data_IF_792129918542
#
_entry.id   IF_792129918542
#
_cell.length_a   1.000
_cell.length_b   1.000
_cell.length_c   1.000
_cell.angle_alpha   90.00
_cell.angle_beta   90.00
_cell.angle_gamma   90.00
#
_symmetry.space_group_name_H-M   'P 1'
#
loop_
_entity.id
_entity.type
_entity.pdbx_description
1 polymer ?
#
# COMPACT_ATOMS: atom_id res chain seq x y z
N UNK A 1 71.89 12.89 6.51
CA UNK A 1 71.95 11.66 6.69
C UNK A 1 70.86 10.74 6.57
N UNK A 2 70.86 9.96 5.74
CA UNK A 2 71.16 8.68 5.29
C UNK A 2 70.81 7.56 5.89
N UNK A 3 70.47 6.79 5.36
CA UNK A 3 70.25 5.48 4.05
C UNK A 3 69.49 4.86 4.74
N UNK A 4 69.11 4.26 4.03
CA UNK A 4 68.62 3.18 2.65
C UNK A 4 67.81 2.19 2.80
N UNK A 5 66.52 2.09 1.86
CA UNK A 5 66.79 1.06 0.40
C UNK A 5 66.36 -0.32 0.87
N UNK A 6 65.29 -0.44 -0.08
CA UNK A 6 65.11 -1.56 -0.66
C UNK A 6 65.07 -3.25 -0.08
N UNK A 7 63.42 -3.66 -0.93
CA UNK A 7 63.34 -4.71 -1.82
C UNK A 7 61.85 -5.45 -1.54
N UNK A 8 61.34 -4.49 -2.99
CA UNK A 8 61.32 -5.68 -4.64
C UNK A 8 60.20 -7.09 -4.00
N UNK A 9 58.96 -7.31 -4.72
CA UNK A 9 58.78 -8.02 -5.34
C UNK A 9 58.92 -9.54 -4.60
N UNK A 10 57.46 -10.05 -4.85
CA UNK A 10 56.88 -11.27 -5.37
C UNK A 10 55.60 -11.50 -5.25
N UNK A 11 55.28 -11.44 -6.66
CA UNK A 11 53.48 -11.88 -6.86
C UNK A 11 53.63 -13.62 -6.47
N UNK A 12 52.72 -14.04 -6.24
CA UNK A 12 52.80 -15.45 -6.23
C UNK A 12 52.45 -16.61 -5.33
N UNK A 13 51.69 -16.49 -4.36
CA UNK A 13 50.82 -17.65 -3.68
C UNK A 13 49.19 -17.85 -3.87
N UNK A 14 48.82 -18.79 -4.75
CA UNK A 14 47.63 -19.12 -4.97
C UNK A 14 47.54 -19.80 -3.86
N UNK A 15 46.23 -19.63 -2.97
CA UNK A 15 46.24 -20.55 -2.22
C UNK A 15 44.72 -21.65 -2.90
N UNK A 16 44.71 -22.98 -2.69
CA UNK A 16 43.89 -23.63 -3.11
C UNK A 16 42.39 -23.73 -2.71
N UNK A 17 41.76 -23.29 -3.56
CA UNK A 17 40.26 -23.25 -3.05
C UNK A 17 39.93 -25.13 -2.97
N UNK A 18 38.84 -25.36 -2.32
CA UNK A 18 38.29 -27.29 -1.95
C UNK A 18 37.33 -27.36 -3.27
N UNK A 19 37.73 -28.47 -3.99
CA UNK A 19 37.33 -29.20 -5.33
C UNK A 19 35.46 -28.91 -5.00
N UNK A 20 35.17 -28.13 -5.65
CA UNK A 20 33.79 -28.76 -5.86
C UNK A 20 33.28 -30.38 -6.41
N UNK A 21 32.72 -30.74 -5.48
CA UNK A 21 31.69 -31.99 -6.07
C UNK A 21 30.79 -31.65 -6.96
N UNK A 22 30.83 -32.26 -8.00
CA UNK A 22 30.29 -32.06 -9.46
C UNK A 22 29.04 -33.36 -9.39
N UNK A 23 28.06 -32.73 -8.93
CA UNK A 23 26.73 -34.18 -9.23
C UNK A 23 26.20 -33.80 -10.25
N UNK A 24 26.25 -34.32 -11.50
CA UNK A 24 25.28 -34.24 -12.50
C UNK A 24 24.39 -35.05 -12.30
N UNK A 25 23.38 -34.80 -12.32
CA UNK A 25 22.00 -35.27 -12.21
C UNK A 25 20.99 -34.73 -12.68
N UNK A 26 21.04 -34.78 -14.10
CA UNK A 26 19.94 -34.51 -15.24
C UNK A 26 18.93 -35.25 -15.35
N UNK A 27 18.03 -35.19 -14.62
CA UNK A 27 16.46 -35.85 -14.23
C UNK A 27 15.97 -35.46 -15.89
N UNK A 28 15.88 -36.11 -16.22
CA UNK A 28 15.20 -36.95 -17.99
C UNK A 28 14.24 -37.27 -17.24
N UNK A 29 12.39 -36.85 -17.60
CA UNK A 29 11.70 -36.75 -17.48
C UNK A 29 10.85 -38.02 -18.60
N UNK A 30 10.91 -39.04 -18.79
CA UNK A 30 10.33 -39.91 -19.70
C UNK A 30 8.67 -40.04 -19.18
N UNK A 31 7.82 -39.57 -20.13
CA UNK A 31 6.56 -40.08 -20.05
C UNK A 31 6.01 -41.83 -20.10
N UNK A 32 5.51 -42.15 -19.19
CA UNK A 32 5.04 -43.67 -19.78
C UNK A 32 3.69 -43.90 -18.78
N UNK A 33 2.19 -43.90 -20.03
CA UNK A 33 1.44 -44.44 -19.45
C UNK A 33 1.40 -45.67 -18.80
N UNK A 34 1.31 -46.05 -17.99
CA UNK A 34 0.65 -47.42 -17.78
C UNK A 34 -0.16 -47.24 -16.23
N UNK A 35 -1.63 -47.18 -16.14
CA UNK A 35 -2.83 -47.34 -15.28
C UNK A 35 -2.77 -49.23 -15.51
N UNK A 36 -2.30 -49.78 -14.24
CA UNK A 36 -2.81 -51.04 -13.89
C UNK A 36 -1.95 -51.58 -12.66
N UNK A 37 -3.17 -51.84 -11.29
CA UNK A 37 -3.43 -52.75 -10.27
C UNK A 37 -2.30 -52.63 -9.57
N UNK A 38 -2.00 -52.24 -8.43
CA UNK A 38 -1.97 -52.86 -7.18
C UNK A 38 -2.50 -52.29 -6.03
N UNK A 39 -3.37 -53.31 -5.40
CA UNK A 39 -4.19 -53.27 -3.81
C UNK A 39 -2.78 -54.00 -3.14
N UNK A 40 -2.36 -53.52 -2.55
CA UNK A 40 -2.08 -54.14 -0.94
C UNK A 40 -1.50 -53.41 -0.09
N UNK A 41 -1.59 -52.91 1.57
CA UNK A 41 -0.54 -52.32 2.30
C UNK A 41 -1.06 -50.79 2.26
N UNK A 42 -1.96 -50.85 3.42
CA UNK A 42 -2.71 -48.74 3.11
C UNK A 42 -2.05 -48.20 4.40
N UNK A 43 -0.16 -48.26 5.02
CA UNK A 43 -0.07 -47.02 5.96
C UNK A 43 1.05 -46.48 5.44
N UNK A 44 1.94 -47.18 4.35
CA UNK A 44 3.25 -46.86 3.81
C UNK A 44 3.01 -46.07 2.83
N UNK A 45 2.15 -46.05 1.84
CA UNK A 45 1.74 -45.75 0.22
C UNK A 45 1.05 -43.99 0.71
N UNK A 46 0.52 -43.99 1.90
CA UNK A 46 0.14 -42.75 2.42
C UNK A 46 0.76 -41.63 2.88
N UNK A 47 1.89 -41.96 3.62
CA UNK A 47 2.87 -41.52 3.86
C UNK A 47 4.14 -41.08 2.40
N UNK A 48 3.63 -41.94 1.94
CA UNK A 48 4.86 -41.51 0.26
C UNK A 48 3.96 -40.32 -0.68
N UNK A 49 3.06 -40.67 -0.97
CA UNK A 49 1.95 -39.87 -1.43
C UNK A 49 1.85 -38.68 -0.83
N UNK A 50 1.43 -38.33 0.91
CA UNK A 50 1.42 -36.84 1.26
C UNK A 50 3.29 -36.21 0.50
N UNK A 51 4.11 -36.89 0.95
CA UNK A 51 5.32 -36.43 0.67
C UNK A 51 6.06 -36.03 -0.60
N UNK A 52 5.31 -36.82 -1.60
CA UNK A 52 5.49 -36.16 -3.27
C UNK A 52 4.38 -34.50 -3.60
N UNK A 53 3.35 -35.27 -2.37
CA UNK A 53 2.42 -34.20 -2.43
C UNK A 53 3.12 -32.42 -1.64
N UNK A 54 3.38 -32.25 -0.52
CA UNK A 54 3.81 -31.31 -0.38
C UNK A 54 5.44 -30.63 -0.84
N UNK A 55 6.18 -31.82 -1.41
CA UNK A 55 7.36 -31.32 -2.39
C UNK A 55 7.23 -30.55 -3.48
N UNK A 56 5.60 -31.08 -4.10
CA UNK A 56 4.70 -30.33 -5.42
C UNK A 56 4.18 -28.99 -4.74
N UNK A 57 3.70 -28.87 -3.71
CA UNK A 57 3.21 -27.52 -3.26
C UNK A 57 4.22 -26.96 -3.16
N UNK A 58 5.32 -27.04 -2.33
CA UNK A 58 6.25 -26.07 -2.41
C UNK A 58 6.81 -25.57 -3.67
N UNK A 59 7.21 -26.70 -4.65
CA UNK A 59 7.78 -25.91 -5.37
C UNK A 59 6.88 -24.92 -6.25
N UNK A 60 5.54 -25.20 -6.63
CA UNK A 60 4.92 -24.10 -6.86
C UNK A 60 4.24 -22.95 -5.76
N UNK A 61 4.61 -22.77 -4.51
CA UNK A 61 4.78 -21.77 -3.85
C UNK A 61 5.66 -20.83 -4.19
N UNK A 62 6.96 -21.62 -4.13
CA UNK A 62 8.51 -20.79 -5.20
C UNK A 62 7.62 -20.35 -6.44
N UNK A 63 7.54 -21.02 -6.99
CA UNK A 63 7.23 -20.24 -8.60
C UNK A 63 6.61 -19.19 -8.32
N UNK A 64 5.38 -19.64 -7.70
CA UNK A 64 4.14 -18.54 -7.47
C UNK A 64 4.89 -16.94 -6.81
N UNK A 65 5.54 -17.34 -5.86
CA UNK A 65 6.20 -15.84 -5.27
C UNK A 65 7.21 -15.20 -6.64
N UNK A 66 7.93 -16.06 -6.92
CA UNK A 66 8.42 -15.38 -8.63
C UNK A 66 7.64 -14.73 -9.74
N UNK A 67 6.64 -15.68 -9.61
CA UNK A 67 5.51 -14.83 -10.66
C UNK A 67 4.51 -13.68 -9.76
N UNK A 68 4.94 -13.64 -8.72
CA UNK A 68 4.03 -12.37 -8.02
C UNK A 68 5.36 -11.39 -7.99
N UNK A 69 6.38 -11.51 -8.01
CA UNK A 69 7.88 -10.59 -8.20
C UNK A 69 7.54 -9.71 -9.75
N UNK A 70 7.66 -10.89 -10.71
CA UNK A 70 7.48 -10.15 -12.20
C UNK A 70 5.95 -9.51 -12.22
N UNK A 71 4.86 -9.84 -11.68
CA UNK A 71 3.75 -9.47 -11.82
C UNK A 71 3.75 -7.85 -11.09
N UNK A 72 4.19 -8.12 -10.11
CA UNK A 72 4.47 -6.30 -9.29
C UNK A 72 5.56 -5.15 -10.24
N UNK A 73 7.12 -6.34 -10.62
CA UNK A 73 7.45 -5.37 -11.54
C UNK A 73 7.06 -5.17 -13.15
N UNK A 74 6.40 -5.89 -13.91
CA UNK A 74 6.18 -5.77 -15.19
C UNK A 74 4.36 -6.10 -15.81
N UNK A 75 3.91 -6.58 -14.49
CA UNK A 75 2.38 -6.89 -14.71
C UNK A 75 2.39 -7.82 -15.36
N UNK A 76 3.20 -8.90 -15.44
CA UNK A 76 3.24 -10.04 -16.18
C UNK A 76 2.74 -11.15 -15.15
N UNK A 77 1.43 -12.06 -15.78
CA UNK A 77 0.62 -12.76 -15.39
C UNK A 77 1.81 -14.16 -15.71
N UNK A 78 1.37 -15.20 -14.44
CA UNK A 78 2.02 -16.33 -14.58
C UNK A 78 1.46 -17.24 -15.48
N UNK A 79 2.37 -17.94 -16.15
CA UNK A 79 1.72 -19.20 -17.50
C UNK A 79 0.98 -19.78 -17.06
N UNK A 80 0.18 -20.47 -18.26
CA UNK A 80 -1.01 -21.32 -18.08
C UNK A 80 -0.67 -22.95 -17.02
N UNK A 81 0.65 -22.93 -17.24
CA UNK A 81 1.06 -24.31 -16.65
C UNK A 81 1.19 -24.15 -14.85
N UNK A 82 1.63 -22.87 -14.57
CA UNK A 82 1.67 -22.17 -13.45
C UNK A 82 0.30 -22.03 -12.68
N UNK A 83 -0.53 -21.64 -13.61
CA UNK A 83 -2.17 -21.63 -13.05
C UNK A 83 -2.72 -22.85 -12.74
N UNK A 84 -2.03 -23.54 -13.62
CA UNK A 84 -2.79 -24.91 -13.67
C UNK A 84 -2.55 -25.94 -12.41
N UNK A 85 -1.26 -25.69 -12.29
CA UNK A 85 -0.75 -26.32 -10.93
C UNK A 85 -0.91 -25.89 -10.04
N UNK A 86 -1.32 -24.34 -9.55
CA UNK A 86 -1.65 -23.48 -8.89
C UNK A 86 -3.25 -23.69 -8.31
N UNK A 87 -3.48 -23.97 -9.13
CA UNK A 87 -5.53 -24.40 -8.98
C UNK A 87 -5.24 -25.91 -8.38
N UNK A 88 -4.50 -26.83 -9.49
CA UNK A 88 -4.24 -28.54 -8.61
C UNK A 88 -3.72 -28.26 -6.74
N UNK A 89 -2.90 -27.62 -6.35
CA UNK A 89 -2.44 -27.64 -5.48
C UNK A 89 -3.48 -26.74 -4.30
N UNK A 90 -4.65 -25.91 -4.72
CA UNK A 90 -5.74 -25.44 -3.96
C UNK A 90 -6.82 -26.63 -4.16
N UNK A 91 -7.09 -26.72 -4.62
CA UNK A 91 -8.06 -28.31 -4.83
C UNK A 91 -7.40 -29.50 -4.32
N UNK A 92 -6.10 -29.70 -3.85
CA UNK A 92 -5.63 -30.63 -3.15
C UNK A 92 -5.86 -30.52 -1.51
N UNK A 93 -6.30 -29.07 -1.14
CA UNK A 93 -6.12 -28.92 0.22
C UNK A 93 -4.76 -28.44 0.85
N UNK A 94 -3.86 -28.29 -0.58
CA UNK A 94 -2.57 -27.45 0.01
C UNK A 94 -2.98 -25.68 0.50
N UNK A 95 -2.49 -25.02 1.60
CA UNK A 95 -2.69 -23.66 2.12
C UNK A 95 -1.72 -23.11 0.99
N UNK A 96 -2.21 -21.88 0.23
CA UNK A 96 -1.29 -20.84 -0.60
C UNK A 96 -1.64 -19.42 0.47
N UNK A 97 -1.07 -18.35 0.29
CA UNK A 97 -1.13 -17.42 1.07
C UNK A 97 -2.12 -16.51 0.31
N UNK A 98 -2.20 -15.39 0.66
CA UNK A 98 -3.73 -14.62 -0.16
C UNK A 98 -3.04 -13.80 -0.93
N UNK A 99 -1.50 -13.48 -1.15
CA UNK A 99 -1.44 -12.85 -2.30
C UNK A 99 -1.25 -14.09 -3.70
N UNK A 100 -0.53 -15.21 -3.26
CA UNK A 100 -0.50 -16.07 -4.40
C UNK A 100 -2.26 -16.53 -5.06
N UNK A 101 -2.77 -16.63 -3.62
CA UNK A 101 -4.37 -16.52 -4.42
C UNK A 101 -5.04 -15.89 -5.07
N UNK A 102 -5.00 -14.50 -4.66
CA UNK A 102 -5.21 -13.61 -5.03
C UNK A 102 -4.62 -13.36 -6.77
N UNK A 103 -3.30 -13.72 -7.50
CA UNK A 103 -2.76 -13.56 -8.43
C UNK A 103 -3.41 -15.22 -9.06
N UNK A 104 -3.55 -16.14 -8.79
CA UNK A 104 -3.80 -16.80 -9.43
C UNK A 104 -5.74 -16.74 -9.81
N UNK A 105 -6.59 -15.81 -9.16
CA UNK A 105 -7.59 -15.73 -8.99
C UNK A 105 -7.85 -14.70 -10.67
N UNK A 106 -6.83 -13.70 -10.20
CA UNK A 106 -6.76 -12.71 -11.59
C UNK A 106 -5.88 -13.29 -13.04
N UNK A 107 -4.69 -14.13 -12.81
CA UNK A 107 -4.65 -14.89 -14.17
C UNK A 107 -5.84 -15.74 -14.39
N UNK A 108 -6.77 -16.17 -13.76
CA UNK A 108 -7.34 -17.27 -14.34
C UNK A 108 -8.75 -16.33 -14.50
N UNK A 109 -8.84 -14.96 -14.29
CA UNK A 109 -10.45 -14.71 -15.03
C UNK A 109 -9.75 -13.92 -16.33
N UNK A 110 -8.07 -13.30 -16.44
CA UNK A 110 -7.68 -13.21 -17.54
C UNK A 110 -7.57 -13.94 -18.70
N UNK A 111 -7.11 -15.52 -18.33
CA UNK A 111 -7.13 -16.44 -18.75
C UNK A 111 -8.22 -17.12 -19.29
N UNK A 112 -9.44 -16.54 -18.86
CA UNK A 112 -10.64 -17.45 -18.54
C UNK A 112 -10.84 -18.94 -18.74
N UNK A 113 -9.52 -19.51 -17.29
CA UNK A 113 -9.67 -20.89 -17.34
C UNK A 113 -9.46 -20.64 -15.56
N UNK A 114 -10.45 -22.02 -15.07
CA UNK A 114 -10.29 -22.18 -13.65
C UNK A 114 -10.82 -20.85 -12.92
N UNK A 115 -11.46 -20.27 -13.15
CA UNK A 115 -11.92 -18.94 -12.65
C UNK A 115 -12.86 -19.17 -11.02
N UNK A 116 -13.63 -20.47 -11.75
CA UNK A 116 -14.87 -20.57 -10.10
C UNK A 116 -13.70 -21.50 -9.00
N UNK A 117 -13.08 -22.12 -9.64
CA UNK A 117 -11.84 -23.22 -8.72
C UNK A 117 -11.07 -21.57 -7.89
N UNK A 118 -10.83 -21.14 -8.69
CA UNK A 118 -9.64 -19.46 -8.27
C UNK A 118 -10.45 -18.85 -7.34
N UNK A 119 -11.51 -18.94 -7.82
CA UNK A 119 -12.79 -18.00 -6.75
C UNK A 119 -13.57 -18.16 -5.41
N UNK A 120 -13.37 -20.03 -5.37
CA UNK A 120 -13.87 -20.75 -4.59
C UNK A 120 -12.44 -20.64 -3.40
N UNK A 121 -11.45 -20.23 -3.40
CA UNK A 121 -10.19 -20.68 -2.48
C UNK A 121 -9.85 -18.82 -2.13
N UNK A 122 -10.99 -18.00 -2.04
CA UNK A 122 -10.24 -16.84 -1.92
C UNK A 122 -10.75 -16.34 -0.40
N UNK A 123 -10.28 -15.72 0.36
CA UNK A 123 -10.89 -15.97 1.24
C UNK A 123 -11.28 -14.53 2.06
N UNK A 124 -11.13 -13.20 1.48
CA UNK A 124 -11.04 -11.72 1.81
C UNK A 124 -12.31 -11.79 0.42
N UNK A 125 -13.17 -11.13 0.92
CA UNK A 125 -14.40 -10.28 0.11
C UNK A 125 -13.65 -8.94 -0.82
N UNK A 126 -13.52 -8.20 -0.12
CA UNK A 126 -12.80 -7.42 -0.26
C UNK A 126 -11.77 -7.38 -1.37
N UNK A 127 -10.90 -7.87 -1.15
CA UNK A 127 -9.93 -8.43 -2.55
C UNK A 127 -10.58 -8.85 -3.71
N UNK A 128 -11.80 -10.08 -3.46
CA UNK A 128 -11.94 -10.55 -4.48
C UNK A 128 -12.79 -9.91 -5.36
N UNK A 129 -13.64 -9.16 -4.75
CA UNK A 129 -14.66 -7.93 -5.68
C UNK A 129 -13.85 -6.78 -6.46
N UNK A 130 -12.22 -6.23 -5.97
CA UNK A 130 -12.10 -5.73 -6.47
C UNK A 130 -11.03 -6.01 -7.97
N UNK A 131 -10.34 -7.63 -8.11
CA UNK A 131 -9.77 -8.24 -8.92
C UNK A 131 -11.10 -8.41 -9.90
N UNK A 132 -12.31 -8.52 -9.22
CA UNK A 132 -13.35 -8.55 -10.69
C UNK A 132 -13.69 -7.58 -11.17
N UNK A 133 -13.55 -6.38 -10.08
CA UNK A 133 -14.36 -5.24 -11.10
C UNK A 133 -12.86 -5.16 -11.87
N UNK A 134 -11.69 -4.82 -11.82
CA UNK A 134 -10.10 -4.54 -13.03
C UNK A 134 -10.52 -5.31 -13.82
N UNK A 135 -10.70 -6.89 -13.31
CA UNK A 135 -10.94 -7.90 -14.81
C UNK A 135 -12.55 -7.03 -15.90
N UNK A 136 -13.78 -6.38 -15.04
CA UNK A 136 -14.39 -6.24 -15.87
C UNK A 136 -14.01 -4.74 -16.47
N UNK A 137 -13.41 -4.28 -16.42
CA UNK A 137 -12.96 -2.82 -17.26
C UNK A 137 -11.44 -2.73 -17.52
N UNK A 138 -11.35 -4.71 -18.08
CA UNK A 138 -9.79 -4.32 -18.51
C UNK A 138 -9.82 -4.03 -20.12
N UNK A 139 -8.91 -3.38 -20.35
CA UNK A 139 -8.98 -2.14 -21.60
C UNK A 139 -8.92 -3.02 -22.73
N UNK A 140 -8.27 -3.95 -22.84
CA UNK A 140 -7.98 -5.56 -23.77
C UNK A 140 -8.98 -6.24 -23.76
N UNK A 141 -9.46 -7.21 -22.87
CA UNK A 141 -9.91 -8.14 -22.38
C UNK A 141 -10.89 -8.02 -21.27
N UNK A 142 -11.94 -7.05 -21.35
CA UNK A 142 -12.89 -7.11 -20.08
C UNK A 142 -14.42 -8.44 -19.89
N UNK A 143 -13.69 -8.50 -18.94
CA UNK A 143 -14.90 -9.72 -18.29
C UNK A 143 -16.28 -9.58 -19.02
N UNK A 144 -17.22 -10.42 -19.76
CA UNK A 144 -18.62 -10.22 -20.07
C UNK A 144 -19.08 -10.73 -18.86
N UNK A 145 -20.71 -9.96 -19.24
CA UNK A 145 -21.81 -9.58 -18.15
C UNK A 145 -22.21 -11.26 -17.60
N UNK A 146 -22.30 -12.11 -18.73
CA UNK A 146 -22.88 -13.38 -19.01
C UNK A 146 -21.37 -14.46 -18.16
N UNK A 147 -20.43 -14.19 -18.30
CA UNK A 147 -19.13 -14.91 -17.37
C UNK A 147 -19.63 -14.22 -16.00
N UNK A 148 -19.97 -13.14 -15.74
CA UNK A 148 -20.26 -12.59 -14.14
C UNK A 148 -21.51 -13.53 -13.84
N UNK A 149 -22.61 -13.45 -14.18
CA UNK A 149 -23.35 -13.75 -14.04
C UNK A 149 -23.45 -15.54 -13.72
N UNK A 150 -22.47 -16.13 -14.28
CA UNK A 150 -22.34 -17.96 -14.43
C UNK A 150 -21.93 -17.29 -12.90
N UNK A 151 -20.21 -16.84 -12.80
CA UNK A 151 -19.64 -17.01 -11.66
C UNK A 151 -20.66 -16.53 -10.41
N UNK A 152 -21.72 -15.54 -10.64
CA UNK A 152 -22.68 -15.04 -9.15
C UNK A 152 -23.33 -16.32 -9.11
N UNK A 153 -23.91 -17.43 -10.36
CA UNK A 153 -24.48 -18.54 -9.58
C UNK A 153 -24.09 -19.70 -9.16
N UNK A 154 -22.62 -19.67 -9.60
CA UNK A 154 -21.98 -21.28 -9.41
C UNK A 154 -21.29 -20.77 -7.93
N UNK A 155 -20.86 -19.54 -7.64
CA UNK A 155 -19.72 -19.58 -6.70
C UNK A 155 -20.83 -19.49 -5.13
N UNK A 156 -20.79 -20.62 -3.92
CA UNK A 156 -21.39 -20.24 -2.93
C UNK A 156 -20.85 -19.11 -2.13
N UNK A 157 -19.84 -18.28 -2.49
CA UNK A 157 -19.16 -17.23 -1.66
C UNK A 157 -19.73 -16.22 -2.47
N UNK A 158 -20.65 -16.35 -3.57
CA UNK A 158 -21.10 -14.45 -4.01
C UNK A 158 -21.88 -13.82 -3.16
N UNK A 159 -22.14 -14.28 -2.14
CA UNK A 159 -23.24 -13.41 -1.25
C UNK A 159 -21.79 -12.58 -0.49
N UNK A 160 -21.02 -13.24 -0.32
CA UNK A 160 -19.51 -12.04 0.38
C UNK A 160 -19.35 -10.78 -0.21
N UNK A 161 -18.60 -11.28 -1.46
CA UNK A 161 -17.98 -10.29 -2.65
C UNK A 161 -19.02 -9.69 -3.68
N UNK A 162 -19.91 -9.92 -3.79
CA UNK A 162 -21.45 -8.94 -4.82
C UNK A 162 -21.46 -8.08 -3.91
N UNK A 163 -21.86 -7.91 -2.96
CA UNK A 163 -22.31 -6.62 -2.47
C UNK A 163 -20.79 -5.24 -2.13
N UNK A 164 -19.81 -5.91 -1.87
CA UNK A 164 -18.84 -5.36 -2.39
C UNK A 164 -18.70 -4.83 -3.96
N UNK A 165 -18.33 -5.75 -4.53
CA UNK A 165 -18.81 -5.08 -6.03
C UNK A 165 -19.52 -4.62 -6.69
N UNK A 166 -20.86 -4.35 -6.03
CA UNK A 166 -22.15 -3.44 -6.29
C UNK A 166 -21.76 -1.80 -5.91
N UNK A 167 -20.99 -2.06 -4.76
CA UNK A 167 -20.62 -0.75 -4.51
C UNK A 167 -19.25 0.00 -5.04
N UNK A 168 -18.18 -0.57 -5.30
CA UNK A 168 -17.08 -0.46 -6.18
C UNK A 168 -17.49 -0.16 -7.72
N UNK A 169 -18.82 -0.28 -8.65
CA UNK A 169 -19.26 -0.39 -9.52
C UNK A 169 -19.81 1.05 -9.34
N UNK A 170 -21.36 1.53 -8.26
CA UNK A 170 -21.35 2.83 -7.98
C UNK A 170 -20.87 3.83 -7.91
N UNK A 171 -19.86 3.65 -6.74
CA UNK A 171 -18.55 4.69 -6.64
C UNK A 171 -17.89 4.73 -8.33
N UNK A 172 -17.72 4.17 -8.90
CA UNK A 172 -17.20 4.53 -10.41
C UNK A 172 -18.39 5.23 -11.11
N UNK A 173 -19.62 4.66 -11.12
CA UNK A 173 -20.05 5.50 -11.86
C UNK A 173 -20.40 7.07 -11.80
N UNK A 174 -20.12 7.54 -10.50
CA UNK A 174 -20.24 8.53 -9.94
C UNK A 174 -18.62 9.51 -10.18
N UNK A 175 -17.95 9.02 -11.03
CA UNK A 175 -16.69 9.51 -11.09
C UNK A 175 -16.55 9.22 -12.88
N UNK A 176 -17.41 8.80 -13.69
CA UNK A 176 -16.84 8.58 -15.00
C UNK A 176 -18.78 8.05 -15.56
N UNK A 177 -19.16 9.47 -15.97
CA UNK A 177 -21.17 9.34 -16.73
C UNK A 177 -20.88 8.39 -17.91
N UNK A 178 -19.77 8.04 -18.42
CA UNK A 178 -19.51 7.72 -20.29
C UNK A 178 -20.00 6.27 -19.82
N UNK A 179 -19.68 5.64 -18.49
CA UNK A 179 -19.72 4.17 -18.10
C UNK A 179 -20.78 4.10 -17.17
N UNK A 180 -21.83 4.92 -17.22
CA UNK A 180 -23.23 4.78 -16.76
C UNK A 180 -23.93 3.33 -17.18
N UNK A 181 -24.18 3.85 -17.91
CA UNK A 181 -24.88 2.35 -18.82
C UNK A 181 -24.54 0.84 -18.65
N UNK A 182 -23.09 0.85 -19.05
CA UNK A 182 -22.54 -0.44 -18.67
C UNK A 182 -22.68 -0.54 -16.80
N UNK A 183 -22.28 0.23 -16.72
CA UNK A 183 -22.43 0.04 -14.63
C UNK A 183 -23.64 -0.52 -14.41
N UNK A 184 -24.66 0.63 -14.72
CA UNK A 184 -26.26 0.19 -14.86
C UNK A 184 -26.69 -1.42 -14.87
N UNK A 185 -26.14 -1.97 -15.92
CA UNK A 185 -26.13 -3.34 -16.42
C UNK A 185 -25.62 -4.31 -16.01
N UNK A 186 -24.68 -3.93 -15.17
CA UNK A 186 -23.66 -4.77 -14.38
C UNK A 186 -24.50 -4.83 -12.91
N UNK A 187 -25.26 -3.35 -12.43
CA UNK A 187 -25.54 -3.84 -11.48
C UNK A 187 -26.61 -4.44 -11.12
N UNK A 188 -27.62 -4.39 -12.26
CA UNK A 188 -29.05 -5.27 -12.65
C UNK A 188 -28.56 -6.99 -12.32
N UNK A 189 -27.11 -7.25 -13.54
CA UNK A 189 -26.91 -8.31 -13.30
C UNK A 189 -26.43 -8.77 -11.83
N UNK A 190 -26.03 -8.09 -11.04
CA UNK A 190 -25.45 -8.33 -9.04
C UNK A 190 -27.81 -8.47 -8.84
N UNK A 191 -28.21 -7.58 -8.88
CA UNK A 191 -29.85 -7.93 -8.10
C UNK A 191 -30.42 -8.73 -8.64
N UNK A 192 -30.09 -9.70 -10.09
CA UNK A 192 -31.00 -10.87 -10.35
C UNK A 192 -30.41 -12.35 -9.86
N UNK A 193 -30.50 -11.88 -8.26
CA UNK A 193 -30.24 -13.27 -7.41
C UNK A 193 -31.51 -14.07 -7.84
N UNK A 194 -31.56 -15.43 -8.26
CA UNK A 194 -32.68 -16.42 -7.86
C UNK A 194 -32.85 -16.54 -6.77
N UNK A 195 -34.05 -16.05 -6.02
CA UNK A 195 -35.17 -16.19 -5.32
C UNK A 195 -34.40 -17.74 -4.72
N UNK A 196 -34.49 -17.95 -3.53
CA UNK A 196 -34.11 -19.13 -2.75
C UNK A 196 -35.68 -19.38 -2.72
N UNK A 197 -36.46 -20.57 -3.58
CA UNK A 197 -37.56 -21.26 -2.67
C UNK A 197 -37.97 -21.31 -1.81
N UNK A 198 -38.67 -19.96 -1.41
CA UNK A 198 -39.85 -20.05 0.08
C UNK A 198 -40.80 -20.78 -0.40
N UNK A 199 -40.97 -22.25 -0.19
CA UNK A 199 -42.03 -22.38 0.27
C UNK A 199 -42.93 -22.18 1.22
N UNK A 200 -43.62 -21.28 1.43
CA UNK A 200 -44.75 -20.52 2.28
C UNK A 200 -46.09 -20.76 1.34
N UNK A 201 -47.52 -21.41 1.75
CA UNK A 201 -48.41 -21.48 0.76
C UNK A 201 -48.91 -20.02 1.34
N UNK A 202 -49.91 -19.69 0.70
CA UNK A 202 -50.43 -17.89 0.42
C UNK A 202 -51.34 -17.96 1.22
N UNK A 203 -51.09 -17.11 2.54
CA UNK A 203 -52.47 -17.09 3.61
C UNK A 203 -52.97 -15.21 2.61
N UNK A 204 -54.05 -15.57 2.74
CA UNK A 204 -55.39 -14.81 1.93
C UNK A 204 -55.72 -14.24 3.64
N UNK A 205 -55.29 -12.77 3.63
CA UNK A 205 -55.87 -11.12 3.94
C UNK A 205 -56.18 -10.34 2.95
N UNK A 206 -57.60 -10.32 3.28
CA UNK A 206 -58.25 -9.59 2.47
C UNK A 206 -58.30 -8.15 3.20
N UNK A 207 -57.18 -7.15 2.97
CA UNK A 207 -57.43 -6.36 3.26
C UNK A 207 -57.81 -4.86 2.75
N UNK A 208 -58.73 -4.16 3.57
CA UNK A 208 -59.71 -2.75 3.09
C UNK A 208 -58.44 -1.69 2.67
N UNK A 209 -59.12 -1.20 2.11
CA UNK A 209 -58.48 0.20 1.14
C UNK A 209 -58.21 1.18 1.76
N UNK A 210 -56.63 0.99 2.37
CA UNK A 210 -55.98 2.16 2.81
C UNK A 210 -56.04 3.47 1.77
N UNK A 211 -56.87 4.46 3.22
CA UNK A 211 -57.31 5.88 2.05
C UNK A 211 -55.58 6.35 1.85
N UNK A 212 -55.97 6.87 0.37
CA UNK A 212 -54.98 8.00 -0.09
C UNK A 212 -54.54 9.16 0.65
N UNK A 213 -54.72 9.72 1.87
CA UNK A 213 -53.99 10.83 2.48
C UNK A 213 -53.16 10.81 3.51
N UNK A 214 -52.50 9.05 3.85
CA UNK A 214 -51.95 8.95 4.94
C UNK A 214 -50.49 8.80 3.89
N UNK A 215 -50.05 8.30 2.82
CA UNK A 215 -49.09 8.53 1.75
C UNK A 215 -48.00 10.24 1.35
N UNK A 216 -49.02 10.58 1.51
CA UNK A 216 -48.34 12.17 1.82
C UNK A 216 -47.76 12.31 2.68
N UNK A 217 -48.21 12.31 3.96
CA UNK A 217 -47.56 12.43 5.23
C UNK A 217 -46.27 11.69 5.48
N UNK A 218 -46.66 10.31 5.01
CA UNK A 218 -45.40 9.29 5.41
C UNK A 218 -44.13 9.92 4.70
N UNK A 219 -44.38 10.40 3.19
CA UNK A 219 -43.44 10.52 2.01
C UNK A 219 -42.74 12.13 2.48
N UNK A 220 -43.76 13.00 3.12
CA UNK A 220 -43.13 14.09 3.54
C UNK A 220 -42.20 13.65 5.17
N UNK A 221 -42.68 13.01 5.92
CA UNK A 221 -41.74 12.45 6.95
C UNK A 221 -40.36 12.05 6.52
N UNK A 222 -40.61 11.01 5.61
CA UNK A 222 -39.15 10.45 4.95
C UNK A 222 -38.20 11.44 4.52
N UNK A 223 -38.83 12.33 3.34
CA UNK A 223 -37.37 13.69 3.16
C UNK A 223 -37.05 14.34 4.09
N UNK A 224 -38.14 14.48 5.25
CA UNK A 224 -37.92 15.30 6.55
C UNK A 224 -36.74 14.90 7.37
N UNK A 225 -36.82 13.19 7.23
CA UNK A 225 -35.87 12.45 7.67
C UNK A 225 -34.54 12.34 7.01
N UNK A 226 -34.58 12.51 5.91
CA UNK A 226 -33.34 12.20 4.47
C UNK A 226 -32.61 13.36 4.73
N UNK A 227 -33.48 14.89 4.82
CA UNK A 227 -32.79 15.75 5.04
C UNK A 227 -31.71 15.92 6.12
N UNK A 228 -32.30 15.76 7.37
CA UNK A 228 -31.54 15.36 8.71
C UNK A 228 -30.35 15.29 8.57
N UNK A 229 -30.66 14.20 8.36
CA UNK A 229 -29.81 12.82 8.41
C UNK A 229 -28.55 13.28 7.13
N UNK A 230 -28.79 13.92 5.95
CA UNK A 230 -28.08 14.45 5.05
C UNK A 230 -26.97 15.62 5.81
N UNK A 231 -28.00 16.91 6.55
CA UNK A 231 -27.19 17.70 7.05
C UNK A 231 -26.55 17.17 8.68
N UNK A 232 -27.03 16.14 8.68
CA UNK A 232 -25.98 15.97 9.88
C UNK A 232 -24.58 15.02 10.06
N UNK A 233 -25.00 14.14 8.46
CA UNK A 233 -23.81 13.78 8.09
C UNK A 233 -22.87 14.77 7.34
N UNK A 234 -23.05 15.95 6.68
CA UNK A 234 -22.34 17.16 6.43
C UNK A 234 -21.72 17.88 7.56
N UNK A 235 -22.72 17.78 8.33
CA UNK A 235 -21.99 18.30 9.85
C UNK A 235 -20.71 17.52 10.47
N UNK A 236 -21.16 16.08 10.43
CA UNK A 236 -20.09 15.33 10.80
C UNK A 236 -18.92 14.89 10.14
N UNK A 237 -19.16 15.21 8.58
CA UNK A 237 -17.89 15.52 7.76
C UNK A 237 -17.31 16.91 7.87
N UNK A 238 -17.94 17.51 8.30
CA UNK A 238 -17.33 19.05 8.57
C UNK A 238 -16.34 18.86 9.95
N UNK A 239 -16.44 18.23 10.17
CA UNK A 239 -15.96 18.10 12.48
C UNK A 239 -15.29 16.75 12.13
N UNK A 240 -14.76 16.21 11.21
CA UNK A 240 -13.65 15.08 10.88
C UNK A 240 -12.55 16.09 11.10
N UNK A 241 -11.53 16.01 12.61
CA UNK A 241 -10.15 16.74 12.17
C UNK A 241 -9.38 16.71 11.51
N UNK A 242 -9.28 17.81 10.73
CA UNK A 242 -8.31 17.91 9.41
C UNK A 242 -7.06 17.59 10.07
N UNK A 243 -6.23 16.24 9.54
CA UNK A 243 -5.54 15.41 9.76
C UNK A 243 -3.82 16.46 9.40
N UNK A 244 -4.23 18.14 9.18
CA UNK A 244 -3.46 19.15 8.86
C UNK A 244 -3.14 20.12 10.19
N UNK A 245 -2.40 20.66 10.14
CA UNK A 245 -1.74 21.46 11.35
C UNK A 245 -1.35 22.59 10.68
N UNK A 246 -2.56 23.83 11.19
CA UNK A 246 -2.18 25.39 10.67
C UNK A 246 -1.26 26.05 11.80
N UNK A 247 0.27 26.33 10.91
CA UNK A 247 0.99 26.81 11.07
C UNK A 247 0.99 28.97 10.92
N UNK A 248 1.00 29.51 12.38
CA UNK A 248 0.51 30.55 11.69
C UNK A 248 1.50 31.93 10.90
N UNK A 249 0.80 32.70 10.24
CA UNK A 249 2.34 33.59 9.72
C UNK A 249 2.72 34.36 10.79
N UNK A 250 4.31 34.18 10.28
CA UNK A 250 5.34 34.91 11.46
C UNK A 250 6.39 35.55 10.71
N UNK A 251 7.41 35.96 11.57
CA UNK A 251 8.67 36.00 11.14
C UNK A 251 9.22 34.86 12.26
N UNK A 252 10.49 34.19 11.39
CA UNK A 252 10.67 32.96 12.24
C UNK A 252 12.30 32.87 11.77
N UNK A 253 13.44 32.38 12.88
CA UNK A 253 14.50 32.17 12.54
C UNK A 253 15.08 30.85 12.56
N UNK A 254 14.86 30.21 11.57
CA UNK A 254 15.15 28.93 10.44
C UNK A 254 16.63 28.69 10.27
N UNK A 255 17.21 27.39 10.46
CA UNK A 255 18.52 27.07 9.69
C UNK A 255 18.65 27.43 8.47
N UNK A 256 20.28 28.01 7.96
CA UNK A 256 20.71 27.75 6.38
C UNK A 256 21.31 26.91 5.80
N UNK A 257 20.88 26.06 5.19
CA UNK A 257 21.63 25.14 4.45
C UNK A 257 23.18 25.91 3.60
N UNK A 258 24.44 24.99 3.68
CA UNK A 258 25.04 23.89 4.53
C UNK A 258 24.63 23.98 6.06
N UNK A 259 24.82 22.89 6.69
CA UNK A 259 24.64 22.81 8.25
C UNK A 259 25.89 23.77 8.85
N UNK A 260 25.49 24.20 9.99
CA UNK A 260 26.54 25.14 10.28
C UNK A 260 26.59 26.39 9.69
N UNK A 261 25.66 26.89 9.00
CA UNK A 261 25.42 28.11 8.51
C UNK A 261 24.79 29.31 9.15
N UNK A 262 24.78 30.14 8.92
CA UNK A 262 24.24 31.35 9.87
C UNK A 262 22.44 31.30 9.71
N UNK A 263 21.75 31.35 10.44
CA UNK A 263 21.08 31.24 11.16
C UNK A 263 20.20 32.45 10.18
N UNK A 264 18.88 32.63 9.21
CA UNK A 264 18.14 33.31 8.84
C UNK A 264 16.45 33.61 9.24
N UNK A 265 16.48 35.00 9.55
CA UNK A 265 15.12 35.36 9.87
C UNK A 265 14.26 34.76 7.93
N UNK A 266 13.22 34.21 8.31
CA UNK A 266 12.31 34.37 7.35
C UNK A 266 10.94 34.50 7.48
N UNK A 267 10.05 35.26 6.40
CA UNK A 267 8.64 35.34 6.68
C UNK A 267 8.18 34.74 6.06
N UNK A 268 7.35 32.99 6.84
CA UNK A 268 6.25 33.15 6.02
C UNK A 268 4.78 33.38 6.30
N UNK A 269 3.86 32.84 5.03
CA UNK A 269 2.56 33.43 5.40
C UNK A 269 1.56 31.83 6.04
N UNK A 270 0.61 32.58 6.75
CA UNK A 270 -0.13 31.26 7.23
C UNK A 270 -0.05 30.00 5.76
N UNK A 271 0.05 28.92 6.72
CA UNK A 271 0.23 27.49 5.63
C UNK A 271 -0.42 26.35 6.59
N UNK A 272 -0.68 25.25 6.23
CA UNK A 272 -1.03 24.13 6.41
C UNK A 272 -0.39 22.76 6.61
N UNK A 273 0.05 22.08 7.16
CA UNK A 273 1.12 20.63 6.97
C UNK A 273 0.29 19.45 7.32
N UNK A 274 0.49 18.37 6.20
CA UNK A 274 0.28 17.26 7.55
C UNK A 274 0.72 17.02 8.78
N UNK A 275 -0.28 16.65 9.77
CA UNK A 275 0.25 16.08 10.91
C UNK A 275 1.14 14.84 10.94
N UNK A 276 0.85 13.79 9.74
CA UNK A 276 1.72 12.51 9.82
C UNK A 276 2.51 12.85 8.45
N UNK A 277 3.46 11.75 8.31
CA UNK A 277 4.11 11.31 7.30
C UNK A 277 2.62 11.00 6.21
N UNK A 278 2.84 10.92 4.86
CA UNK A 278 2.31 10.25 3.88
C UNK A 278 2.40 8.64 3.72
N UNK A 279 1.01 8.07 4.21
CA UNK A 279 1.14 6.51 4.03
C UNK A 279 0.62 5.74 2.82
N UNK A 280 1.55 4.59 3.28
CA UNK A 280 1.66 3.70 1.54
C UNK A 280 -0.27 3.33 1.21
N UNK A 281 -1.13 3.32 2.19
CA UNK A 281 -2.68 3.93 1.20
C UNK A 281 -2.54 4.52 0.90
N UNK A 282 -2.39 5.99 1.54
CA UNK A 282 -2.43 7.17 0.74
C UNK A 282 -1.82 7.08 -1.00
N UNK A 283 -0.58 6.50 -0.91
CA UNK A 283 0.27 6.77 -2.10
C UNK A 283 -0.64 5.91 -2.99
N UNK A 284 -1.08 4.48 -2.45
CA UNK A 284 -1.37 3.08 -3.55
C UNK A 284 -2.76 3.62 -4.09
N UNK A 285 -3.23 4.78 -3.22
CA UNK A 285 -5.06 5.79 -3.98
C UNK A 285 -4.04 6.02 -4.95
N UNK A 286 -3.16 6.72 -4.88
CA UNK A 286 -2.43 7.70 -5.39
C UNK A 286 -1.94 6.90 -7.24
N UNK A 287 -1.07 6.00 -7.40
CA UNK A 287 -0.67 5.08 -8.22
C UNK A 287 -2.25 4.19 -8.75
N UNK A 288 -2.91 3.74 -7.67
CA UNK A 288 -4.05 3.55 -8.95
C UNK A 288 -4.70 4.16 -9.85
N UNK A 289 -4.69 5.26 -8.92
CA UNK A 289 -5.71 6.79 -10.22
C UNK A 289 -4.83 7.39 -11.42
N UNK A 290 -3.34 6.06 -11.34
CA UNK A 290 -2.32 7.05 -12.49
C UNK A 290 -2.06 8.27 -12.39
N UNK A 291 -1.88 8.64 -11.51
CA UNK A 291 -1.24 10.33 -10.93
C UNK A 291 0.26 9.94 -10.58
N UNK A 292 0.53 9.22 -9.80
CA UNK A 292 1.67 8.94 -9.25
C UNK A 292 2.05 7.38 -9.90
N UNK A 293 3.89 7.44 -9.81
CA UNK A 293 4.43 6.22 -10.43
C UNK A 293 4.58 5.31 -9.41
N UNK A 294 5.22 3.99 -10.01
CA UNK A 294 5.19 2.59 -8.63
C UNK A 294 6.78 3.32 -8.28
N UNK A 295 6.82 3.07 -6.77
CA UNK A 295 7.79 2.81 -6.15
C UNK A 295 9.18 2.52 -6.31
N UNK A 296 10.16 2.74 -6.58
CA UNK A 296 11.63 2.12 -6.71
C UNK A 296 11.58 0.63 -6.34
N UNK A 297 11.26 0.50 -5.01
CA UNK A 297 11.44 -0.94 -4.42
C UNK A 297 9.70 -0.93 -3.83
N UNK A 298 9.21 -2.01 -3.84
CA UNK A 298 8.19 -2.91 -2.90
C UNK A 298 8.84 -2.78 -1.03
N UNK A 299 9.72 -2.96 -1.28
CA UNK A 299 10.45 -3.93 0.57
C UNK A 299 10.70 -2.42 1.15
N UNK A 300 10.87 -2.47 2.75
CA UNK A 300 11.68 -1.61 3.59
C UNK A 300 13.05 -2.35 3.73
N UNK A 301 13.64 -1.79 4.93
CA UNK A 301 14.52 -2.40 5.54
C UNK A 301 14.45 -3.96 5.73
N UNK A 302 13.65 -4.44 6.19
CA UNK A 302 13.35 -5.67 7.18
C UNK A 302 11.74 -6.56 6.61
N UNK A 303 11.17 -5.77 5.58
CA UNK A 303 9.69 -6.17 5.04
C UNK A 303 9.80 -5.98 3.62
N UNK A 304 9.97 -7.42 2.92
CA UNK A 304 10.00 -7.72 1.48
C UNK A 304 9.02 -6.74 0.47
N UNK A 305 7.45 -7.33 1.49
CA UNK A 305 6.51 -6.99 1.11
C UNK A 305 5.78 -5.70 1.58
N UNK A 306 6.44 -5.05 1.84
CA UNK A 306 6.23 -3.54 2.90
C UNK A 306 5.31 -2.72 1.97
N UNK A 307 4.87 -2.57 0.45
CA UNK A 307 4.02 -1.97 -0.01
C UNK A 307 3.00 -2.36 -0.20
N UNK A 308 2.92 -3.66 -0.28
CA UNK A 308 1.87 -4.57 -0.66
C UNK A 308 0.87 -5.46 0.49
N UNK A 309 1.43 -5.19 1.41
CA UNK A 309 0.96 -5.94 2.74
C UNK A 309 0.00 -4.62 3.29
N UNK A 310 -1.34 -5.26 3.61
CA UNK A 310 -2.01 -4.35 4.17
C UNK A 310 -2.14 -3.60 5.61
N UNK A 311 -1.16 -5.10 6.32
CA UNK A 311 -0.27 -4.21 8.07
C UNK A 311 -0.11 -3.23 7.58
N UNK A 312 0.95 -3.11 7.03
CA UNK A 312 1.73 -1.66 6.93
C UNK A 312 0.75 -0.74 5.56
N UNK A 313 -0.36 -0.70 5.64
CA UNK A 313 -1.35 0.38 4.97
C UNK A 313 -1.10 1.85 5.63
N UNK A 314 -1.01 1.89 6.85
CA UNK A 314 -1.00 3.37 7.74
C UNK A 314 0.72 3.41 8.04
N UNK A 315 2.07 2.76 7.41
CA UNK A 315 3.15 3.32 7.65
C UNK A 315 4.03 4.00 6.66
N UNK A 316 4.28 4.46 6.60
CA UNK A 316 5.19 5.86 5.96
C UNK A 316 5.32 5.56 5.05
N UNK A 317 4.44 6.14 3.48
CA UNK A 317 5.42 6.23 2.10
C UNK A 317 7.06 6.22 1.82
N UNK A 318 7.46 5.32 1.26
CA UNK A 318 9.15 5.26 0.99
C UNK A 318 9.70 4.70 -0.41
N UNK A 319 10.63 4.95 -0.48
CA UNK A 319 11.32 4.46 -1.85
C UNK A 319 10.67 5.43 -3.35
N UNK A 320 10.54 6.32 -2.98
CA UNK A 320 9.80 7.50 -3.56
C UNK A 320 10.75 8.94 -4.02
N UNK A 321 11.37 8.94 -5.48
CA UNK A 321 12.38 9.90 -5.34
C UNK A 321 11.26 11.44 -5.33
N UNK A 322 12.18 12.85 -5.67
CA UNK A 322 10.96 14.12 -5.22
C UNK A 322 10.12 14.27 -6.04
N UNK A 323 9.99 13.75 -7.19
CA UNK A 323 9.06 13.95 -8.53
C UNK A 323 8.00 13.75 -7.76
N UNK A 324 8.28 12.19 -7.69
CA UNK A 324 6.97 11.22 -7.03
C UNK A 324 6.37 11.84 -5.56
N UNK A 325 6.89 11.85 -5.29
CA UNK A 325 6.93 12.93 -3.77
C UNK A 325 6.09 14.21 -4.14
N UNK A 326 6.54 15.26 -5.08
CA UNK A 326 6.27 16.45 -5.57
C UNK A 326 4.61 15.88 -6.13
N UNK A 327 3.62 15.12 -7.09
CA UNK A 327 3.08 14.42 -7.26
C UNK A 327 1.93 13.94 -6.89
N UNK A 328 2.49 13.19 -5.81
CA UNK A 328 1.76 12.28 -4.61
C UNK A 328 0.88 13.61 -3.84
N UNK A 329 1.91 14.61 -3.72
CA UNK A 329 1.40 16.01 -2.78
C UNK A 329 0.38 16.60 -3.60
N UNK A 330 0.91 16.85 -4.76
CA UNK A 330 -0.34 17.65 -5.89
C UNK A 330 -1.35 16.79 -6.47
N UNK A 331 -1.35 15.04 -5.85
CA UNK A 331 -2.71 14.74 -6.10
C UNK A 331 -3.63 14.81 -5.17
N UNK A 332 -2.90 14.94 -3.52
CA UNK A 332 -3.50 15.64 -2.96
C UNK A 332 -4.07 16.55 -2.98
N UNK A 333 -4.39 17.31 -3.80
CA UNK A 333 -4.38 18.75 -3.64
C UNK A 333 -3.97 19.90 -2.68
N UNK A 334 -2.18 19.36 -3.01
CA UNK A 334 -1.49 19.88 -1.41
C UNK A 334 -0.02 20.28 -2.52
N UNK A 335 1.41 20.93 -1.61
CA UNK A 335 2.46 20.92 -2.10
C UNK A 335 4.00 20.17 -1.18
N UNK A 336 4.39 19.85 -1.29
CA UNK A 336 5.20 19.96 -1.10
C UNK A 336 5.90 20.47 0.14
N UNK A 337 5.97 21.21 1.44
CA UNK A 337 6.62 22.47 2.50
C UNK A 337 8.04 22.70 1.69
N UNK A 338 8.38 23.70 1.55
CA UNK A 338 9.63 24.39 2.26
C UNK A 338 10.28 23.92 3.01
N UNK A 339 11.89 24.07 2.92
CA UNK A 339 12.59 23.14 4.29
C UNK A 339 12.02 24.09 5.47
N UNK A 340 11.96 25.17 5.40
CA UNK A 340 11.97 26.67 6.34
C UNK A 340 10.45 26.05 7.08
N UNK A 341 9.26 26.19 6.03
CA UNK A 341 8.00 25.37 6.57
C UNK A 341 8.00 24.22 7.31
N UNK A 342 8.45 23.11 6.93
CA UNK A 342 9.25 22.20 8.03
C UNK A 342 9.47 22.32 8.74
N UNK A 343 10.87 22.98 8.91
CA UNK A 343 11.37 22.97 10.29
C UNK A 343 10.76 24.73 11.61
N UNK A 344 9.66 24.91 10.99
CA UNK A 344 8.79 26.01 11.89
C UNK A 344 7.97 25.07 12.37
N UNK A 345 7.60 23.82 11.52
CA UNK A 345 6.25 23.33 11.75
C UNK A 345 6.98 22.36 13.02
N UNK A 346 7.74 21.80 12.84
CA UNK A 346 8.59 20.87 13.74
C UNK A 346 9.15 21.25 15.02
N UNK A 347 9.61 22.53 15.11
CA UNK A 347 10.17 23.20 16.06
C UNK A 347 9.49 24.57 16.81
N UNK A 348 8.69 24.80 16.08
CA UNK A 348 8.96 26.31 16.54
C UNK A 348 7.64 25.93 17.89
N UNK A 349 7.83 27.00 19.26
CA UNK A 349 7.47 26.44 20.12
C UNK A 349 6.76 27.93 20.92
N UNK A 350 5.13 28.31 20.16
CA UNK A 350 4.37 29.50 20.27
C UNK A 350 4.30 30.29 21.39
N UNK A 351 4.51 29.01 22.72
CA UNK A 351 4.65 29.54 24.38
C UNK A 351 5.76 30.40 24.35
N UNK A 352 7.10 30.22 23.72
CA UNK A 352 8.18 31.29 23.87
C UNK A 352 8.62 31.47 22.85
N UNK A 353 8.52 31.29 21.40
CA UNK A 353 8.83 32.05 20.78
C UNK A 353 10.08 31.16 20.11
N UNK A 354 10.43 30.28 20.70
CA UNK A 354 11.70 29.75 20.38
C UNK A 354 11.63 28.65 19.32
N UNK A 355 12.92 28.64 18.45
CA UNK A 355 12.92 27.04 18.05
C UNK A 355 13.42 25.68 18.79
N UNK A 356 13.32 24.71 18.88
CA UNK A 356 13.33 23.29 19.81
C UNK A 356 14.57 23.08 18.86
N UNK A 357 15.84 21.99 19.73
CA UNK A 357 16.59 21.26 18.92
C UNK A 357 15.95 20.03 18.60
N UNK A 358 14.80 19.75 19.31
CA UNK A 358 13.74 18.32 18.70
C UNK A 358 12.49 18.03 19.19
N UNK A 359 11.46 17.72 18.32
CA UNK A 359 10.36 18.14 18.90
C UNK A 359 9.76 18.75 19.77
N UNK A 360 10.21 17.64 20.82
CA UNK A 360 10.32 18.15 22.17
C UNK A 360 10.52 18.71 23.13
N UNK A 361 11.98 18.84 22.89
CA UNK A 361 12.57 19.92 23.66
C UNK A 361 14.34 19.75 23.18
N UNK A 362 15.01 20.39 23.74
CA UNK A 362 16.19 20.71 23.41
C UNK A 362 16.96 19.25 23.45
N UNK A 363 16.95 18.12 24.70
CA UNK A 363 17.49 17.03 24.79
C UNK A 363 16.69 15.48 23.99
N UNK A 364 18.04 14.81 23.27
CA UNK A 364 17.58 14.27 22.71
C UNK A 364 16.70 12.79 23.86
N UNK A 365 15.73 12.44 23.27
CA UNK A 365 14.77 11.15 23.80
C UNK A 365 14.69 10.07 23.10
N UNK A 366 15.92 8.75 23.04
CA UNK A 366 15.27 7.64 22.50
C UNK A 366 13.71 7.01 22.72
N UNK A 367 13.19 6.95 23.43
CA UNK A 367 12.02 6.71 23.68
C UNK A 367 10.81 7.74 22.91
N UNK A 368 11.42 8.30 22.06
CA UNK A 368 10.30 9.59 21.63
C UNK A 368 10.53 9.50 20.07
N UNK A 369 11.23 8.99 19.41
CA UNK A 369 11.50 8.52 17.47
C UNK A 369 11.95 7.65 17.69
N UNK A 370 11.58 6.87 16.48
CA UNK A 370 12.09 5.74 15.60
C UNK A 370 13.49 6.56 15.19
N UNK A 371 14.94 5.96 15.27
CA UNK A 371 15.51 6.40 15.35
C UNK A 371 17.05 5.06 15.41
N UNK A 372 18.26 5.28 15.10
CA UNK A 372 19.01 4.38 15.08
C UNK A 372 19.03 3.47 16.73
N UNK A 373 18.78 4.28 17.75
CA UNK A 373 18.81 3.79 19.28
C UNK A 373 17.86 3.45 19.18
N UNK A 374 16.83 3.62 18.69
CA UNK A 374 15.31 2.76 19.06
C UNK A 374 15.62 1.17 18.57
N UNK A 375 16.16 0.52 18.32
CA UNK A 375 16.33 -0.87 17.98
C UNK A 375 15.30 -1.50 17.21
N UNK A 376 14.47 -0.87 16.66
CA UNK A 376 13.63 -0.96 15.65
C UNK A 376 13.88 -1.53 14.39
N UNK A 377 15.00 -1.17 14.04
CA UNK A 377 15.66 -0.97 12.55
C UNK A 377 15.10 -0.95 11.21
N UNK A 378 13.91 -0.82 11.16
CA UNK A 378 13.27 -0.64 10.23
C UNK A 378 11.75 0.88 10.64
N UNK A 379 10.72 1.25 9.96
CA UNK A 379 9.49 2.12 9.55
C UNK A 379 8.99 1.45 11.05
N UNK A 380 8.13 2.38 12.04
CA UNK A 380 6.91 2.24 12.37
C UNK A 380 6.23 3.19 11.70
N UNK A 381 4.90 2.64 12.24
CA UNK A 381 3.14 3.07 11.97
C UNK A 381 3.59 3.95 12.51
N UNK A 382 2.66 5.35 11.63
CA UNK A 382 2.65 6.82 11.44
C UNK A 382 1.98 7.21 13.11
N UNK A 383 2.37 7.83 13.71
CA UNK A 383 1.95 8.31 14.89
C UNK A 383 2.41 7.66 16.56
N UNK A 384 3.39 6.86 16.13
CA UNK A 384 3.48 5.75 16.97
C UNK A 384 4.37 6.35 18.48
N UNK A 385 4.59 7.47 18.32
CA UNK A 385 5.39 8.64 19.48
C UNK A 385 4.21 9.41 19.56
N UNK A 386 3.64 9.75 19.46
CA UNK A 386 2.21 10.41 20.05
C UNK A 386 1.51 10.12 21.79
N UNK A 387 1.53 11.29 22.29
CA UNK A 387 1.54 12.39 22.04
C UNK A 387 3.16 13.23 22.35
N UNK A 388 3.63 12.51 22.99
CA UNK A 388 4.90 12.59 23.81
C UNK A 388 6.15 13.23 22.30
N UNK A 389 6.44 12.49 21.29
CA UNK A 389 7.30 12.54 20.49
C UNK A 389 6.68 14.07 19.79
N UNK A 390 5.49 14.56 19.63
CA UNK A 390 4.56 15.73 18.52
C UNK A 390 5.31 16.83 18.64
N UNK A 391 5.44 17.76 17.91
CA UNK A 391 6.21 19.02 17.89
C UNK A 391 5.30 20.13 18.96
N UNK A 392 5.51 20.95 18.67
CA UNK A 392 5.01 22.00 20.50
C UNK A 392 3.50 22.31 19.18
N UNK A 393 3.33 22.18 18.19
CA UNK A 393 2.21 22.07 17.09
C UNK A 393 1.56 21.74 16.88
N UNK A 394 1.74 20.34 17.23
CA UNK A 394 1.23 18.77 17.74
C UNK A 394 1.50 18.26 16.06
N UNK A 395 2.71 18.15 15.14
CA UNK A 395 2.76 17.79 13.99
C UNK A 395 3.64 16.08 14.59
N UNK A 396 3.38 15.06 14.64
CA UNK A 396 4.24 13.62 14.58
C UNK A 396 4.94 13.45 13.72
N UNK A 397 6.06 12.57 14.40
CA UNK A 397 7.07 12.24 13.25
C UNK A 397 8.06 13.11 12.30
N UNK A 398 8.04 14.20 13.66
CA UNK A 398 8.71 15.48 12.53
C UNK A 398 10.79 14.23 12.96
N UNK A 399 11.20 13.79 14.20
CA UNK A 399 11.94 13.49 13.91
C UNK A 399 12.36 11.65 14.06
N UNK A 400 12.91 11.28 12.98
CA UNK A 400 13.39 9.85 12.65
C UNK A 400 12.08 9.37 12.13
N UNK A 401 12.02 7.68 12.25
CA UNK A 401 11.02 7.05 11.36
C UNK A 401 11.30 7.57 9.53
N UNK A 402 10.73 8.20 8.72
CA UNK A 402 11.14 8.84 7.54
C UNK A 402 11.97 10.17 7.34
N UNK A 403 13.20 10.07 6.64
CA UNK A 403 13.66 11.47 6.24
C UNK A 403 12.32 11.77 5.17
N UNK A 404 12.02 13.16 5.01
CA UNK A 404 10.88 13.98 4.05
C UNK A 404 11.00 15.08 3.08
N UNK A 405 11.24 14.82 2.03
CA UNK A 405 11.56 15.64 0.84
C UNK A 405 10.60 16.86 1.26
N UNK A 406 11.42 18.08 0.87
CA UNK A 406 10.59 19.68 0.93
C UNK A 406 10.83 19.84 -0.65
N UNK A 407 10.55 20.95 -0.84
CA UNK A 407 10.49 21.68 -1.72
C UNK A 407 11.57 22.48 -2.03
N UNK A 408 12.59 22.67 -1.34
CA UNK A 408 13.38 23.62 -1.39
C UNK A 408 14.80 23.09 -1.73
N UNK A 409 14.73 23.64 -3.39
CA UNK A 409 16.33 23.11 -3.96
C UNK A 409 17.42 24.03 -3.73
N UNK A 410 18.94 23.57 -3.84
CA UNK A 410 19.99 23.71 -4.06
C UNK A 410 21.05 23.65 -4.56
N UNK A 411 21.79 24.55 -5.35
CA UNK A 411 22.92 24.46 -6.36
C UNK A 411 24.14 23.81 -5.94
N UNK A 412 24.08 22.78 -6.11
CA UNK A 412 25.74 21.95 -6.29
C UNK A 412 26.36 21.26 -7.19
N UNK A 413 27.64 22.33 -6.99
CA UNK A 413 28.49 22.03 -8.54
C UNK A 413 27.68 22.06 -9.92
N UNK A 414 26.92 22.84 -10.06
CA UNK A 414 26.12 23.00 -11.33
C UNK A 414 24.69 21.67 -11.28
N UNK A 415 24.01 20.95 -10.16
CA UNK A 415 23.29 20.06 -10.44
C UNK A 415 22.50 20.57 -8.77
N UNK A 416 20.95 20.70 -9.32
CA UNK A 416 19.89 20.75 -8.45
C UNK A 416 19.78 19.50 -7.79
N UNK A 417 19.83 19.85 -6.08
CA UNK A 417 19.62 18.59 -5.04
C UNK A 417 18.34 19.53 -4.43
N UNK A 418 17.67 18.79 -4.03
CA UNK A 418 16.68 19.44 -2.69
C UNK A 418 17.40 18.43 -1.31
N UNK A 419 16.66 19.55 -0.42
CA UNK A 419 16.77 19.41 0.75
C UNK A 419 15.59 18.29 1.61
N UNK A 420 16.35 17.46 2.20
CA UNK A 420 15.58 16.41 3.03
C UNK A 420 15.51 17.04 4.47
N UNK A 421 14.52 16.25 5.50
CA UNK A 421 14.68 16.74 7.13
C UNK A 421 14.15 15.63 7.66
N UNK A 422 14.58 15.57 8.87
CA UNK A 422 14.00 15.06 10.03
C UNK A 422 14.61 13.57 10.66
N UNK A 423 15.58 13.45 9.28
CA UNK A 423 16.48 11.98 9.48
C UNK A 423 15.35 10.60 9.80
N UNK A 424 16.00 9.47 9.90
CA UNK A 424 14.95 8.52 9.83
C UNK A 424 15.38 7.28 10.53
N UNK A 425 14.52 6.11 11.09
CA UNK A 425 15.01 5.13 11.71
C UNK A 425 16.40 4.79 11.65
N UNK A 426 17.38 5.41 10.64
CA UNK A 426 18.48 4.70 10.79
C UNK A 426 19.40 6.17 11.44
N UNK A 427 18.97 7.02 11.75
CA UNK A 427 19.55 8.31 11.75
C UNK A 427 20.07 8.81 13.36
N UNK A 428 21.33 8.83 13.96
CA UNK A 428 21.78 9.00 14.99
C UNK A 428 20.84 10.43 15.70
N UNK A 429 21.55 10.80 16.81
CA UNK A 429 20.89 12.27 17.27
C UNK A 429 20.85 13.27 16.66
N UNK A 430 22.08 13.20 16.35
CA UNK A 430 22.53 14.62 15.25
C UNK A 430 22.05 15.19 14.35
N UNK A 431 21.89 13.92 13.04
CA UNK A 431 20.95 14.01 12.28
C UNK A 431 19.13 14.27 12.62
N UNK A 432 18.85 13.90 13.62
CA UNK A 432 17.06 14.22 13.90
C UNK A 432 16.92 15.08 14.63
N UNK A 433 18.16 16.81 14.88
CA UNK A 433 18.03 18.05 14.88
C UNK A 433 16.67 18.15 14.34
N UNK A 434 16.19 19.30 14.12
CA UNK A 434 14.65 20.14 13.47
C UNK A 434 15.86 20.75 12.68
N UNK A 435 17.00 21.48 13.57
CA UNK A 435 18.13 22.06 11.83
C UNK A 435 19.03 21.36 11.40
N UNK A 436 18.33 20.09 11.42
CA UNK A 436 19.57 19.10 10.45
C UNK A 436 19.22 18.98 8.85
N UNK A 437 19.66 18.69 7.61
CA UNK A 437 19.18 19.05 6.67
C UNK A 437 20.57 18.03 5.72
N UNK A 438 19.97 17.38 4.94
CA UNK A 438 20.68 16.52 4.28
C UNK A 438 20.06 17.15 2.54
N UNK A 439 21.20 17.46 1.81
CA UNK A 439 20.61 17.69 0.02
C UNK A 439 21.00 16.10 -0.69
N UNK A 440 19.90 16.03 -1.64
CA UNK A 440 19.85 14.64 -1.87
C UNK A 440 19.58 15.10 -3.82
N UNK A 441 20.47 13.81 -4.61
CA UNK A 441 19.89 14.14 -5.86
C UNK A 441 18.68 14.05 -5.98
N UNK A 442 17.36 14.34 -7.18
CA UNK A 442 16.09 14.24 -7.37
C UNK A 442 15.73 12.95 -7.60
N UNK A 443 16.48 12.26 -8.13
CA UNK A 443 16.31 10.99 -8.29
C UNK A 443 16.54 9.96 -7.30
N UNK A 444 17.07 10.45 -6.17
CA UNK A 444 17.20 9.78 -4.45
C UNK A 444 15.61 8.51 -4.53
N UNK A 445 15.70 7.01 -4.33
CA UNK A 445 14.72 7.13 -3.75
C UNK A 445 15.48 6.07 -2.73
N UNK A 446 15.03 5.98 -1.45
CA UNK A 446 15.15 4.97 -0.36
C UNK A 446 14.57 4.04 0.33
N UNK A 447 14.57 3.96 1.53
CA UNK A 447 13.20 2.68 2.56
C UNK A 447 13.39 3.72 3.86
N UNK A 448 14.10 4.61 3.64
CA UNK A 448 14.11 5.63 4.88
C UNK A 448 13.74 6.92 4.25
N UNK A 449 13.14 7.37 3.45
CA UNK A 449 13.49 8.61 2.39
C UNK A 449 11.83 8.56 2.06
N UNK A 450 10.65 9.69 2.32
CA UNK A 450 9.56 9.23 2.50
C UNK A 450 8.72 11.08 2.20
N UNK A 451 7.76 11.28 2.46
CA UNK A 451 7.09 12.80 2.06
C UNK A 451 6.17 13.04 3.05
N UNK A 452 5.94 14.25 3.39
CA UNK A 452 4.54 14.92 4.08
C UNK A 452 3.96 16.07 3.19
N UNK A 453 3.15 16.09 3.24
CA UNK A 453 2.41 17.37 2.56
C UNK A 453 2.42 18.96 3.33
N UNK A 454 1.87 19.66 2.40
CA UNK A 454 1.80 21.32 3.01
C UNK A 454 0.67 21.53 1.69
N UNK A 455 -0.15 22.88 2.94
CA UNK A 455 -0.41 23.78 1.76
C UNK A 455 -0.91 25.28 1.94
N UNK A 456 -1.29 25.78 1.14
CA UNK A 456 -1.46 27.51 1.78
C UNK A 456 -2.91 27.44 2.20
N UNK A 457 -2.92 28.51 3.38
CA UNK A 457 -3.99 28.87 4.08
C UNK A 457 -4.75 29.86 3.09
N UNK A 458 -6.12 29.26 2.49
CA UNK A 458 -6.81 30.64 1.60
C UNK A 458 -7.25 31.39 2.52
#
# INVERSE_FOLDING_TARGET
MAFHKNRRNNPDARVPLPATEQSDDAVTWEYGDDVTAFRSSSSQATSHFRFQGDARALAVRRALNHALDEWWQRGALPSDDLLREGLFVLQAGHDLDESQRTLLLRTALMRRRGMLTALRHQSDPERTALVLFEALFHPSHPLEIETLRKLLREDAQSAAWAPVLSRLLRESAGSAPEKLAYVTTLLAALEERPAAESTTPPLWLEGEPVSRQGGLWLRATLLVLLALIAVALLWWLRQQPSNMVTVPAGRYVVSSWPAGAAQQEVVLSAFQIDRFEATVRQYRACYERGACPWPASPASATRPNYLLDPAFADFPMINIDHESAARFCQFMGKRLPTAAEWEVAAAYAPMTGRMLRYPWGDEFAVQLANSALSGVGDTVQIGSYRPAGDSPLGVSDMAGNVAEWTATGVEVERHTYYLVRGGSFRSEPAALRMSAAEALPPATAADWLGVRCARNVR
#
